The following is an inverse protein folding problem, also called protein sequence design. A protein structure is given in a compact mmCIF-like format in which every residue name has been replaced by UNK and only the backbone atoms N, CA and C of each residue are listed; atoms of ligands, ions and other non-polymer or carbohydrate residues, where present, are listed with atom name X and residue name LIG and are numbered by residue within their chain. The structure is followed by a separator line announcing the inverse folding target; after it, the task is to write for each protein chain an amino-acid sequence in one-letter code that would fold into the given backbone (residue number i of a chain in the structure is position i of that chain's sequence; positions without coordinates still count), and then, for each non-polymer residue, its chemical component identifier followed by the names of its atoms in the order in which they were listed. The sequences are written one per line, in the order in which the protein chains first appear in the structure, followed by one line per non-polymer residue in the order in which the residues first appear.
data_IF_881011631485
#
_entry.id   IF_881011631485
#
_cell.length_a   1.000
_cell.length_b   1.000
_cell.length_c   1.000
_cell.angle_alpha   90.00
_cell.angle_beta   90.00
_cell.angle_gamma   90.00
#
_symmetry.space_group_name_H-M   'P 1'
#
loop_
_entity.id
_entity.type
_entity.pdbx_description
1 polymer ?
#
# COMPACT_ATOMS: atom_id res chain seq x y z
N UNK A 1 44.25 13.12 -52.49
CA UNK A 1 43.91 14.84 -51.32
C UNK A 1 42.55 14.54 -50.28
N UNK A 2 43.13 14.61 -49.15
CA UNK A 2 41.93 14.65 -48.34
C UNK A 2 42.13 15.91 -47.77
N UNK A 3 40.93 16.54 -47.61
CA UNK A 3 40.49 17.83 -46.55
C UNK A 3 40.50 17.44 -45.42
N UNK A 4 41.38 17.59 -44.83
CA UNK A 4 40.70 17.42 -43.34
C UNK A 4 40.32 18.81 -42.90
N UNK A 5 38.54 18.97 -42.60
CA UNK A 5 38.19 20.24 -41.89
C UNK A 5 38.71 19.82 -40.57
N UNK A 6 39.15 20.90 -39.91
CA UNK A 6 39.24 20.67 -38.43
C UNK A 6 37.86 21.60 -38.07
N UNK A 7 37.34 21.75 -37.17
CA UNK A 7 35.75 22.20 -37.02
C UNK A 7 36.75 23.32 -36.04
N UNK A 8 37.03 24.56 -35.92
CA UNK A 8 36.98 25.27 -34.85
C UNK A 8 35.79 25.47 -34.29
N UNK A 9 36.02 24.90 -32.38
CA UNK A 9 35.13 25.39 -31.96
C UNK A 9 35.24 26.78 -31.16
N UNK A 10 34.54 27.52 -32.30
CA UNK A 10 34.84 28.82 -31.39
C UNK A 10 34.15 28.99 -30.05
N UNK A 11 34.75 28.61 -29.37
CA UNK A 11 34.35 28.90 -27.83
C UNK A 11 33.82 30.22 -27.59
N UNK A 12 32.60 31.00 -27.65
CA UNK A 12 32.15 31.78 -27.22
C UNK A 12 32.31 32.39 -25.37
N UNK A 13 33.01 33.03 -25.38
CA UNK A 13 33.41 33.98 -23.93
C UNK A 13 32.25 34.58 -23.78
N UNK A 14 31.36 34.12 -22.44
CA UNK A 14 30.14 34.48 -22.29
C UNK A 14 30.91 35.82 -21.78
N UNK A 15 30.07 36.70 -21.85
CA UNK A 15 30.41 38.37 -21.61
C UNK A 15 30.32 38.17 -19.95
N UNK A 16 30.85 38.61 -18.67
CA UNK A 16 30.67 39.19 -17.40
C UNK A 16 30.53 40.06 -17.40
N UNK A 17 29.71 39.81 -16.39
CA UNK A 17 29.03 41.25 -15.88
C UNK A 17 29.47 41.90 -14.78
N UNK A 18 29.71 43.49 -14.43
CA UNK A 18 30.38 43.95 -13.56
C UNK A 18 29.66 44.31 -12.72
N UNK A 19 29.87 44.96 -11.86
CA UNK A 19 29.41 45.35 -10.49
C UNK A 19 30.12 46.23 -9.39
N UNK A 20 29.47 47.17 -9.11
CA UNK A 20 30.13 48.65 -8.31
C UNK A 20 29.03 48.65 -6.93
N UNK A 21 30.02 48.59 -5.76
CA UNK A 21 29.09 49.04 -4.36
C UNK A 21 29.31 50.63 -4.67
N UNK A 22 28.21 51.31 -4.38
CA UNK A 22 28.00 53.00 -4.16
C UNK A 22 27.78 53.14 -2.89
N UNK A 23 28.55 54.17 -1.98
CA UNK A 23 28.26 53.97 -1.03
C UNK A 23 27.24 55.57 -0.34
N UNK A 24 26.50 55.04 0.50
CA UNK A 24 25.64 56.80 0.76
C UNK A 24 26.08 57.89 1.17
N UNK A 25 25.62 58.71 -0.08
CA UNK A 25 25.72 59.86 -0.01
C UNK A 25 26.95 60.62 -1.70
N UNK A 26 27.23 59.14 -1.80
CA UNK A 26 27.89 60.25 -3.49
C UNK A 26 26.62 59.83 -4.62
N UNK A 27 26.07 58.89 -5.47
CA UNK A 27 25.08 59.25 -6.67
C UNK A 27 24.01 59.01 -6.51
N UNK A 28 23.53 58.22 -4.93
CA UNK A 28 22.76 57.38 -4.51
C UNK A 28 21.85 58.40 -2.88
N UNK A 29 21.16 57.91 -2.67
CA UNK A 29 20.92 58.27 -1.04
C UNK A 29 21.24 57.37 0.20
N UNK A 30 21.72 56.10 0.16
CA UNK A 30 22.02 55.00 0.42
C UNK A 30 23.11 54.26 -0.01
N UNK A 31 23.49 52.81 0.92
CA UNK A 31 24.59 51.97 0.47
C UNK A 31 23.63 50.98 -0.54
N UNK A 32 24.60 50.77 -1.56
CA UNK A 32 24.19 50.28 -2.66
C UNK A 32 24.83 49.41 -3.77
N UNK A 33 24.20 48.32 -4.61
CA UNK A 33 25.63 48.03 -5.52
C UNK A 33 24.66 48.11 -7.03
N UNK A 34 25.27 48.70 -7.54
CA UNK A 34 25.02 49.27 -9.09
C UNK A 34 25.70 47.80 -9.91
N UNK A 35 24.79 47.33 -10.70
CA UNK A 35 24.43 46.16 -11.61
C UNK A 35 24.77 46.54 -12.88
N UNK A 36 25.84 46.23 -13.96
CA UNK A 36 25.55 46.76 -15.19
C UNK A 36 24.31 45.28 -15.77
N UNK A 37 23.61 46.08 -16.99
CA UNK A 37 22.90 45.30 -17.67
C UNK A 37 23.07 43.65 -17.49
N UNK A 38 24.06 43.42 -17.95
CA UNK A 38 24.83 41.71 -18.05
C UNK A 38 24.57 41.23 -16.93
N UNK A 39 25.00 41.56 -15.71
CA UNK A 39 25.41 41.26 -14.29
C UNK A 39 23.31 41.39 -13.55
N UNK A 40 22.72 42.80 -14.43
CA UNK A 40 21.16 42.34 -13.48
C UNK A 40 20.71 41.28 -14.10
N UNK A 41 20.71 40.43 -15.56
CA UNK A 41 20.29 39.57 -16.20
C UNK A 41 20.53 38.48 -15.87
N UNK A 42 22.06 38.38 -15.55
CA UNK A 42 22.33 36.79 -14.74
C UNK A 42 22.18 36.43 -13.35
N UNK A 43 21.72 37.54 -12.48
CA UNK A 43 21.66 37.49 -11.03
C UNK A 43 19.90 37.14 -11.17
N UNK A 44 18.92 38.20 -12.06
CA UNK A 44 17.56 37.42 -12.49
C UNK A 44 17.28 36.21 -12.83
N UNK A 45 17.95 35.72 -13.81
CA UNK A 45 18.41 34.28 -14.07
C UNK A 45 18.05 33.28 -13.08
N UNK A 46 19.54 33.81 -12.29
CA UNK A 46 19.53 33.22 -11.19
C UNK A 46 18.65 33.00 -9.83
N UNK A 47 17.99 33.72 -10.02
CA UNK A 47 17.05 33.90 -8.95
C UNK A 47 15.81 33.13 -9.28
N UNK A 48 15.08 33.09 -10.46
CA UNK A 48 14.32 32.58 -11.31
C UNK A 48 14.87 31.29 -11.09
N UNK A 49 16.00 30.54 -11.64
CA UNK A 49 16.96 29.21 -11.27
C UNK A 49 16.43 28.67 -9.79
N UNK A 50 16.98 29.44 -8.99
CA UNK A 50 17.06 29.15 -7.66
C UNK A 50 15.90 28.61 -7.24
N UNK A 51 14.23 29.90 -7.38
CA UNK A 51 13.38 29.43 -7.01
C UNK A 51 12.66 28.01 -7.97
N UNK A 52 12.73 27.67 -8.91
CA UNK A 52 12.40 26.76 -10.02
C UNK A 52 13.00 25.54 -9.28
N UNK A 53 14.46 25.67 -8.59
CA UNK A 53 15.21 24.50 -8.38
C UNK A 53 14.50 24.12 -6.67
N UNK A 54 13.83 25.25 -5.91
CA UNK A 54 13.58 24.73 -4.76
C UNK A 54 11.76 24.43 -4.62
N UNK A 55 11.04 24.97 -6.06
CA UNK A 55 9.73 24.19 -6.52
C UNK A 55 10.20 22.40 -6.84
N UNK A 56 10.91 22.88 -7.50
CA UNK A 56 10.64 21.03 -8.38
C UNK A 56 11.43 20.51 -6.84
N UNK A 57 11.84 20.64 -6.12
CA UNK A 57 12.73 19.92 -4.90
C UNK A 57 11.85 19.51 -4.64
N UNK A 58 10.65 20.55 -3.94
CA UNK A 58 9.43 20.43 -2.94
C UNK A 58 8.46 19.19 -3.45
N UNK A 59 8.00 19.58 -4.99
CA UNK A 59 7.49 19.24 -5.83
C UNK A 59 7.97 17.46 -5.77
N UNK A 60 8.94 17.33 -6.25
CA UNK A 60 9.69 15.52 -6.45
C UNK A 60 9.77 15.20 -4.91
N UNK A 61 9.61 15.50 -3.20
CA UNK A 61 9.42 15.09 -2.03
C UNK A 61 7.88 14.89 -1.91
N UNK A 62 7.30 15.90 -2.29
CA UNK A 62 5.58 15.69 -2.23
C UNK A 62 5.03 14.14 -2.62
N UNK A 63 5.77 14.18 -4.12
CA UNK A 63 5.08 13.05 -4.87
C UNK A 63 5.77 11.50 -4.53
N UNK A 64 6.98 12.04 -3.96
CA UNK A 64 7.25 10.62 -2.95
C UNK A 64 6.50 10.33 -2.71
N UNK A 65 6.28 10.97 -1.39
CA UNK A 65 5.79 11.56 0.01
C UNK A 65 4.02 10.35 -0.47
N UNK A 66 3.63 10.83 -1.46
CA UNK A 66 2.17 10.93 -2.05
C UNK A 66 2.07 9.53 -2.68
N UNK A 67 3.33 9.05 -3.35
CA UNK A 67 3.15 7.80 -3.61
C UNK A 67 3.40 6.65 -2.76
N UNK A 68 4.06 6.73 -2.13
CA UNK A 68 4.22 5.85 -0.66
C UNK A 68 3.21 5.92 0.25
N UNK A 69 2.39 6.90 0.48
CA UNK A 69 1.15 6.98 0.62
C UNK A 69 -0.01 6.21 0.24
N UNK A 70 -0.03 6.50 -0.89
CA UNK A 70 -1.23 5.81 -1.85
C UNK A 70 -1.06 4.72 -1.81
N UNK A 71 0.04 3.86 -2.05
CA UNK A 71 0.47 2.33 -1.76
C UNK A 71 0.18 1.95 -1.09
N UNK A 72 0.77 2.19 0.17
CA UNK A 72 0.68 1.92 1.82
C UNK A 72 -1.62 1.75 1.45
N UNK A 73 -2.28 2.86 1.33
CA UNK A 73 -3.55 2.83 2.05
C UNK A 73 -4.15 1.55 0.98
N UNK A 74 -3.99 1.89 -0.03
CA UNK A 74 -4.32 0.36 -1.26
C UNK A 74 -3.70 -0.58 -0.78
N UNK A 75 -2.62 -1.17 -0.43
CA UNK A 75 -2.52 -2.62 -0.02
C UNK A 75 -3.04 -2.97 1.11
N UNK A 76 -3.38 -1.80 2.03
CA UNK A 76 -4.10 -2.24 3.39
C UNK A 76 -5.29 -2.21 3.43
N UNK A 77 -6.38 -1.89 1.86
CA UNK A 77 -7.51 -1.87 1.61
C UNK A 77 -7.54 -2.97 0.79
N UNK A 78 -6.65 -3.59 -0.23
CA UNK A 78 -6.44 -4.74 -0.46
C UNK A 78 -6.62 -5.95 0.71
N UNK A 79 -5.96 -5.69 1.55
CA UNK A 79 -5.47 -6.76 2.65
C UNK A 79 -7.33 -7.00 3.81
N UNK A 80 -7.77 -5.88 4.21
CA UNK A 80 -8.90 -5.95 4.54
C UNK A 80 -9.79 -6.04 4.01
N UNK A 81 -10.00 -6.25 2.46
CA UNK A 81 -11.37 -6.74 1.41
C UNK A 81 -10.58 -8.23 1.36
N UNK A 82 -9.47 -8.67 0.89
CA UNK A 82 -9.04 -10.25 1.15
C UNK A 82 -9.30 -10.52 2.46
N UNK A 83 -9.24 -10.47 3.57
CA UNK A 83 -9.58 -11.25 4.87
C UNK A 83 -11.46 -11.00 4.89
N UNK A 84 -11.83 -10.04 4.25
CA UNK A 84 -13.49 -9.52 4.64
C UNK A 84 -14.28 -11.06 3.66
N UNK A 85 -13.29 -11.08 2.44
CA UNK A 85 -14.20 -11.82 1.32
C UNK A 85 -13.73 -13.20 1.30
N UNK A 86 -12.56 -13.53 2.45
CA UNK A 86 -12.34 -14.76 3.13
C UNK A 86 -13.24 -15.35 3.86
N UNK A 87 -13.55 -14.98 4.83
CA UNK A 87 -13.97 -15.09 6.34
C UNK A 87 -15.56 -15.44 5.49
N UNK A 88 -16.05 -14.18 4.56
CA UNK A 88 -17.42 -14.37 4.08
C UNK A 88 -17.87 -15.29 3.36
N UNK A 89 -16.60 -15.96 3.11
CA UNK A 89 -16.58 -17.54 2.22
C UNK A 89 -16.43 -18.54 3.19
N UNK A 90 -15.72 -18.70 3.79
CA UNK A 90 -15.54 -19.68 5.11
C UNK A 90 -16.90 -19.70 6.06
N UNK A 91 -17.45 -18.37 6.22
CA UNK A 91 -19.06 -18.32 7.16
C UNK A 91 -20.06 -19.26 6.12
N UNK A 92 -19.81 -18.83 4.69
CA UNK A 92 -20.94 -19.38 3.52
C UNK A 92 -20.83 -21.07 3.39
N UNK A 93 -19.35 -21.22 3.93
CA UNK A 93 -19.16 -22.76 3.74
C UNK A 93 -19.57 -23.31 5.01
N UNK A 94 -19.50 -23.09 6.30
CA UNK A 94 -19.77 -23.33 7.93
C UNK A 94 -21.55 -23.40 7.66
N UNK A 95 -21.79 -22.46 7.03
CA UNK A 95 -23.40 -22.64 7.38
C UNK A 95 -23.96 -23.90 6.34
N UNK A 96 -23.68 -23.98 5.48
CA UNK A 96 -23.72 -24.73 4.35
C UNK A 96 -23.62 -26.10 4.87
N UNK A 97 -22.15 -26.17 5.58
CA UNK A 97 -22.52 -27.60 6.64
C UNK A 97 -23.62 -27.43 7.56
N UNK A 98 -23.52 -27.16 8.20
CA UNK A 98 -24.43 -26.64 9.49
C UNK A 98 -26.11 -26.95 8.58
N UNK A 99 -25.88 -26.48 7.82
CA UNK A 99 -27.60 -26.45 7.18
C UNK A 99 -27.71 -28.37 7.00
N UNK A 100 -26.81 -28.71 6.17
CA UNK A 100 -26.00 -30.17 5.51
C UNK A 100 -26.68 -31.10 7.04
N UNK A 101 -25.90 -30.90 8.29
CA UNK A 101 -25.87 -31.49 8.99
C UNK A 101 -27.18 -31.55 9.70
N UNK A 102 -28.14 -30.54 10.28
CA UNK A 102 -29.43 -30.13 10.35
C UNK A 102 -30.20 -31.05 9.19
N UNK A 103 -29.97 -31.06 8.06
CA UNK A 103 -30.79 -31.98 7.24
C UNK A 103 -30.62 -33.17 7.52
N UNK A 104 -29.61 -33.53 7.25
CA UNK A 104 -29.43 -35.43 7.71
C UNK A 104 -29.68 -35.74 9.68
N UNK A 105 -29.49 -34.67 10.30
CA UNK A 105 -30.18 -34.86 11.69
C UNK A 105 -31.87 -35.35 11.36
N UNK A 106 -32.64 -34.23 10.59
CA UNK A 106 -33.93 -34.18 10.42
C UNK A 106 -34.15 -35.54 9.45
N UNK A 107 -33.66 -36.21 8.60
CA UNK A 107 -33.94 -37.07 7.53
C UNK A 107 -33.49 -38.23 8.50
N UNK A 108 -32.93 -38.18 9.64
CA UNK A 108 -32.86 -39.13 10.13
C UNK A 108 -33.57 -39.22 11.30
N UNK A 109 -35.04 -39.22 11.80
CA UNK A 109 -35.59 -39.28 12.51
C UNK A 109 -35.49 -40.68 13.04
N UNK A 110 -34.78 -40.10 14.59
CA UNK A 110 -34.17 -41.46 15.31
C UNK A 110 -35.57 -42.25 15.97
N UNK A 111 -36.08 -42.95 15.41
CA UNK A 111 -37.04 -44.25 15.94
C UNK A 111 -36.47 -45.16 16.27
N UNK A 112 -35.37 -45.29 15.90
CA UNK A 112 -34.49 -46.47 16.24
C UNK A 112 -34.57 -46.77 18.30
N UNK A 113 -33.88 -45.51 18.70
CA UNK A 113 -33.79 -45.56 19.75
C UNK A 113 -34.61 -46.28 20.96
N UNK A 114 -35.69 -46.80 20.45
CA UNK A 114 -36.90 -47.60 21.58
C UNK A 114 -36.36 -48.59 20.72
N UNK A 115 -35.80 -49.28 19.59
CA UNK A 115 -35.64 -50.66 18.81
C UNK A 115 -33.81 -51.15 19.75
N UNK A 116 -33.09 -50.06 19.58
CA UNK A 116 -32.26 -50.08 20.32
C UNK A 116 -32.25 -50.86 21.96
N UNK A 117 -33.14 -49.92 22.81
CA UNK A 117 -33.54 -49.97 24.45
C UNK A 117 -34.76 -51.38 24.11
N UNK A 118 -35.06 -51.59 23.18
CA UNK A 118 -35.89 -52.58 23.67
C UNK A 118 -34.94 -54.22 23.35
N UNK A 119 -33.66 -54.15 22.58
CA UNK A 119 -33.20 -55.44 21.96
C UNK A 119 -31.92 -55.18 23.26
N UNK A 120 -31.77 -54.49 23.74
CA UNK A 120 -31.08 -54.18 25.44
C UNK A 120 -31.61 -54.68 26.23
N UNK A 121 -32.69 -54.36 26.55
CA UNK A 121 -33.64 -55.15 27.86
C UNK A 121 -33.67 -56.62 27.36
N UNK A 122 -33.96 -57.13 25.88
CA UNK A 122 -34.35 -58.28 25.91
C UNK A 122 -33.21 -59.28 26.14
N UNK A 123 -32.37 -58.87 25.76
CA UNK A 123 -30.82 -59.44 25.89
C UNK A 123 -30.27 -59.83 27.20
N UNK A 124 -30.54 -58.87 28.02
CA UNK A 124 -30.05 -58.74 29.72
C UNK A 124 -30.94 -59.43 30.32
N UNK A 125 -32.05 -59.76 29.84
CA UNK A 125 -32.76 -60.94 30.29
C UNK A 125 -32.46 -62.39 30.23
N UNK A 126 -32.24 -62.26 28.90
CA UNK A 126 -31.83 -63.70 28.38
C UNK A 126 -30.46 -64.15 29.06
N UNK A 127 -29.81 -63.22 29.05
CA UNK A 127 -28.29 -63.31 29.56
C UNK A 127 -28.69 -63.60 31.28
N UNK A 128 -29.45 -63.51 31.97
CA UNK A 128 -29.67 -63.40 33.41
C UNK A 128 -30.61 -64.85 33.53
N UNK A 129 -31.05 -65.66 32.43
CA UNK A 129 -32.11 -66.66 32.55
C UNK A 129 -30.59 -67.59 32.18
N UNK A 130 -30.03 -67.57 31.37
CA UNK A 130 -28.97 -68.31 30.92
C UNK A 130 -27.93 -68.54 31.89
N UNK A 131 -27.62 -67.60 33.02
CA UNK A 131 -26.42 -67.54 33.77
C UNK A 131 -27.00 -68.36 35.27
N UNK A 132 -28.42 -68.48 35.36
CA UNK A 132 -29.12 -69.20 36.25
C UNK A 132 -29.29 -70.71 35.84
N UNK A 133 -29.32 -71.24 35.05
CA UNK A 133 -29.41 -72.84 34.18
C UNK A 133 -28.04 -73.14 34.01
N UNK A 134 -27.00 -71.86 34.00
CA UNK A 134 -25.08 -72.48 33.50
C UNK A 134 -25.00 -73.02 35.15
N UNK A 135 -25.77 -72.20 35.92
CA UNK A 135 -25.27 -72.50 37.87
C UNK A 135 -25.86 -73.84 38.43
N UNK A 136 -26.74 -74.31 37.66
CA UNK A 136 -27.47 -75.45 38.40
C UNK A 136 -27.14 -76.57 37.42
#
# INVERSE_FOLDING_TARGET
MLISFLPCTLYAQEPEGKFTRVLQGEIVPFDSWCFDDIASAKLQTAIEFCEKRCDLSIEQAVSEVTARYSLEVQNLKLRVETMTKQNEKMLSIKEQEIKKLEQAALKRPNDYSHWWALGGLGTGVVATILTVIAIR
#
